data_IF_992794348609
#
_entry.id   IF_992794348609
#
_cell.length_a   1.000
_cell.length_b   1.000
_cell.length_c   1.000
_cell.angle_alpha   90.00
_cell.angle_beta   90.00
_cell.angle_gamma   90.00
#
_symmetry.space_group_name_H-M   'P 1'
#
loop_
_entity.id
_entity.type
_entity.pdbx_description
1 polymer ?
#
# COMPACT_ATOMS: atom_id res chain seq x y z
N UNK A 1 12.63 -1.69 0.11
CA UNK A 1 11.73 -1.73 0.39
C UNK A 1 10.92 -1.35 1.92
N UNK A 2 9.93 -0.85 2.45
CA UNK A 2 9.92 -0.68 4.23
C UNK A 2 8.42 -1.14 4.33
N UNK A 3 8.16 -2.00 5.29
CA UNK A 3 6.93 -2.55 4.93
C UNK A 3 6.17 -2.57 7.02
N UNK A 4 5.23 -1.74 7.21
CA UNK A 4 4.69 -1.80 8.02
C UNK A 4 3.45 -2.26 8.49
N UNK A 5 2.93 -3.38 9.21
CA UNK A 5 1.95 -4.12 9.44
C UNK A 5 1.28 -3.99 11.11
N UNK A 6 0.02 -4.13 10.99
CA UNK A 6 -0.49 -4.14 12.70
C UNK A 6 -1.40 -5.43 12.57
N UNK A 7 -1.39 -5.69 14.02
CA UNK A 7 -2.07 -7.47 14.10
C UNK A 7 -3.28 -6.97 14.24
N UNK A 8 -4.26 -8.15 14.90
CA UNK A 8 -5.65 -7.78 15.55
C UNK A 8 -5.91 -6.76 16.30
N UNK A 9 -6.76 -5.96 16.10
CA UNK A 9 -7.15 -4.67 16.91
C UNK A 9 -8.00 -3.84 15.75
N UNK A 10 -9.09 -3.44 16.93
CA UNK A 10 -9.80 -1.72 16.24
C UNK A 10 -9.16 -0.91 15.96
N UNK A 11 -9.24 -0.61 13.72
CA UNK A 11 -8.65 0.53 13.33
C UNK A 11 -9.74 0.86 12.65
N UNK A 12 -9.84 1.86 12.43
CA UNK A 12 -10.78 2.81 11.94
C UNK A 12 -10.41 3.55 10.38
N UNK A 13 -9.16 3.59 10.16
CA UNK A 13 -8.64 3.89 8.99
C UNK A 13 -6.76 3.87 9.19
N UNK A 14 -6.35 4.73 8.11
CA UNK A 14 -4.78 4.51 8.08
C UNK A 14 -4.82 5.86 7.21
N UNK A 15 -3.09 6.42 8.15
CA UNK A 15 -2.78 7.60 6.77
C UNK A 15 -1.65 7.63 6.37
N UNK A 16 -0.94 7.71 5.38
CA UNK A 16 0.51 7.83 4.95
C UNK A 16 0.53 8.83 4.12
N UNK A 17 1.43 9.74 4.43
CA UNK A 17 1.97 10.72 3.33
C UNK A 17 3.18 9.84 2.15
N UNK A 18 2.36 9.93 1.37
CA UNK A 18 3.75 9.44 -0.17
C UNK A 18 4.50 10.68 -0.70
N UNK A 19 5.46 10.94 -0.57
CA UNK A 19 6.12 11.76 -1.88
C UNK A 19 7.15 11.16 -2.32
N UNK A 20 6.42 11.37 -4.24
CA UNK A 20 7.53 11.21 -5.24
C UNK A 20 7.63 12.84 -5.65
N UNK A 21 9.30 12.64 -6.44
CA UNK A 21 9.91 13.76 -6.37
C UNK A 21 11.04 13.40 -7.98
N UNK A 22 10.91 13.88 -9.09
CA UNK A 22 11.62 14.15 -10.07
C UNK A 22 11.94 12.45 -10.71
N UNK A 23 10.87 11.29 -10.58
CA UNK A 23 11.08 10.28 -10.76
C UNK A 23 11.93 9.88 -12.18
N UNK A 24 12.61 8.98 -12.09
CA UNK A 24 13.83 8.10 -13.46
C UNK A 24 13.45 7.18 -13.51
N UNK A 25 13.94 6.67 -14.84
CA UNK A 25 14.01 5.36 -15.01
C UNK A 25 15.33 5.47 -16.05
N UNK A 26 16.56 4.28 -15.48
CA UNK A 26 17.74 4.10 -16.17
C UNK A 26 17.36 2.94 -17.24
N UNK A 27 16.71 2.21 -17.23
CA UNK A 27 16.15 1.00 -18.23
C UNK A 27 14.70 1.24 -18.37
N UNK A 28 14.63 0.71 -19.85
CA UNK A 28 13.24 0.48 -20.51
C UNK A 28 12.97 -0.53 -19.55
N UNK A 29 11.57 -0.27 -18.96
CA UNK A 29 10.81 -1.59 -18.25
C UNK A 29 10.70 -1.30 -16.39
N UNK A 30 11.74 -0.15 -16.17
CA UNK A 30 11.80 -0.20 -14.89
C UNK A 30 10.39 0.24 -13.91
N UNK A 31 10.40 -0.24 -12.78
CA UNK A 31 9.22 0.00 -12.33
C UNK A 31 9.47 0.28 -10.42
N UNK A 32 8.40 1.19 -10.26
CA UNK A 32 8.33 1.61 -8.67
C UNK A 32 6.85 1.53 -8.40
N UNK A 33 6.85 0.98 -7.02
CA UNK A 33 5.69 1.28 -6.45
C UNK A 33 5.49 1.66 -5.21
N UNK A 34 4.45 2.60 -4.50
CA UNK A 34 4.17 2.73 -3.53
C UNK A 34 2.85 2.90 -3.22
N UNK A 35 2.36 1.96 -1.98
CA UNK A 35 0.94 1.88 -1.97
C UNK A 35 0.53 1.78 -0.35
N UNK A 36 -0.93 2.13 -0.07
CA UNK A 36 -1.40 1.94 1.30
C UNK A 36 -2.31 0.75 1.03
N UNK A 37 -2.71 -0.28 1.91
CA UNK A 37 -4.18 -1.23 1.71
C UNK A 37 -4.56 -1.37 3.23
N UNK A 38 -5.63 -1.00 2.94
CA UNK A 38 -6.83 -1.24 4.29
C UNK A 38 -7.81 -2.31 3.72
N UNK A 39 -7.62 -3.39 4.75
CA UNK A 39 -7.75 -4.72 4.92
C UNK A 39 -9.33 -5.12 5.75
N UNK A 40 -10.50 -5.34 5.32
CA UNK A 40 -11.40 -6.03 6.48
C UNK A 40 -11.73 -7.18 5.92
N UNK A 41 -12.18 -8.14 6.71
CA UNK A 41 -12.81 -9.43 6.80
C UNK A 41 -11.63 -10.42 6.76
N UNK A 42 -11.83 -11.77 6.02
CA UNK A 42 -10.81 -12.81 6.26
C UNK A 42 -10.52 -13.04 5.24
N UNK A 43 -9.17 -13.50 5.17
CA UNK A 43 -8.56 -13.77 3.94
C UNK A 43 -9.00 -14.99 3.26
N UNK A 44 -9.54 -15.95 3.82
CA UNK A 44 -10.01 -17.09 3.59
C UNK A 44 -11.27 -16.78 3.00
N UNK A 45 -12.33 -15.93 3.23
CA UNK A 45 -13.81 -15.69 2.27
C UNK A 45 -14.28 -14.53 2.54
N UNK A 46 -14.19 -13.68 3.16
CA UNK A 46 -14.96 -12.17 3.19
C UNK A 46 -13.71 -10.73 2.96
N UNK A 47 -13.03 -11.10 2.51
CA UNK A 47 -12.11 -9.83 2.52
C UNK A 47 -12.35 -8.41 1.26
N UNK A 48 -12.33 -7.60 2.32
CA UNK A 48 -12.49 -6.26 1.71
C UNK A 48 -11.30 -5.36 1.64
N UNK A 49 -11.06 -4.39 0.56
CA UNK A 49 -9.90 -3.80 0.32
C UNK A 49 -9.86 -2.47 -0.04
N UNK A 50 -9.51 -1.51 -0.14
CA UNK A 50 -8.98 -0.29 -0.41
C UNK A 50 -7.57 -0.23 -0.53
N UNK A 51 -7.43 0.45 -1.81
CA UNK A 51 -5.50 0.51 -2.38
C UNK A 51 -5.64 1.75 -2.48
N UNK A 52 -4.54 2.51 -2.41
CA UNK A 52 -4.34 3.95 -2.78
C UNK A 52 -2.57 4.21 -2.78
N UNK A 53 -2.10 4.81 -4.07
CA UNK A 53 -0.80 4.43 -4.06
C UNK A 53 -0.16 4.95 -5.41
N UNK A 54 1.07 5.11 -5.85
CA UNK A 54 1.89 5.61 -7.07
C UNK A 54 2.35 4.24 -7.72
N UNK A 55 2.56 4.30 -8.63
CA UNK A 55 2.61 3.29 -9.24
C UNK A 55 3.86 3.58 -10.96
#
# INVERSE_FOLDING_TARGET
>A
HAIAYTGTGEYYGAKATINVWDPSIQVTNEFSLSQMWVLSGSFDSDLNSIEAGWQ
#
